data_IF_972089130082
#
_entry.id   IF_972089130082
#
_cell.length_a   1.000
_cell.length_b   1.000
_cell.length_c   1.000
_cell.angle_alpha   90.00
_cell.angle_beta   90.00
_cell.angle_gamma   90.00
#
_symmetry.space_group_name_H-M   'P 1'
#
loop_
_entity.id
_entity.type
_entity.pdbx_description
1 polymer ?
#
# COMPACT_ATOMS: atom_id res chain seq x y z
N UNK A 1 14.11 -25.72 -23.30
CA UNK A 1 12.76 -25.62 -22.35
C UNK A 1 13.31 -24.89 -21.56
N UNK A 2 12.14 -23.61 -21.78
CA UNK A 2 12.44 -22.19 -21.06
C UNK A 2 11.73 -22.30 -19.51
N UNK A 3 12.55 -21.95 -18.66
CA UNK A 3 11.78 -22.29 -17.01
C UNK A 3 10.75 -21.12 -17.03
N UNK A 4 9.60 -21.22 -16.04
CA UNK A 4 8.77 -20.05 -15.84
C UNK A 4 8.89 -19.49 -14.44
N UNK A 5 10.35 -19.28 -13.59
CA UNK A 5 10.58 -19.35 -12.13
C UNK A 5 10.31 -18.06 -12.20
N UNK A 6 10.03 -16.79 -13.09
CA UNK A 6 10.28 -15.36 -12.77
C UNK A 6 8.71 -14.76 -11.98
N UNK A 7 7.98 -15.76 -12.58
CA UNK A 7 6.40 -15.04 -12.61
C UNK A 7 5.54 -14.20 -11.34
N UNK A 8 6.22 -15.75 -10.18
CA UNK A 8 5.99 -15.11 -8.82
C UNK A 8 6.65 -13.89 -7.69
N UNK A 9 7.75 -13.37 -8.47
CA UNK A 9 8.84 -12.69 -7.52
C UNK A 9 8.00 -11.58 -7.88
N UNK A 10 7.55 -10.83 -9.29
CA UNK A 10 6.83 -9.76 -9.16
C UNK A 10 5.15 -9.92 -7.99
N UNK A 11 4.19 -11.05 -8.24
CA UNK A 11 3.34 -10.75 -6.98
C UNK A 11 3.81 -10.60 -5.71
N UNK A 12 4.67 -11.32 -5.36
CA UNK A 12 5.24 -11.23 -3.85
C UNK A 12 6.04 -10.80 -3.36
N UNK A 13 6.69 -9.54 -4.82
CA UNK A 13 6.70 -8.65 -3.97
C UNK A 13 5.65 -7.30 -4.01
N UNK A 14 4.74 -7.38 -5.20
CA UNK A 14 3.50 -6.19 -4.45
C UNK A 14 2.93 -6.95 -3.33
N UNK A 15 2.90 -8.05 -3.04
CA UNK A 15 2.30 -8.79 -1.98
C UNK A 15 2.56 -8.21 -0.69
N UNK A 16 4.25 -8.26 -0.49
CA UNK A 16 4.92 -7.61 0.91
C UNK A 16 4.74 -6.16 0.97
N UNK A 17 5.05 -5.42 -0.49
CA UNK A 17 4.79 -3.82 -0.30
C UNK A 17 3.03 -3.76 0.16
N UNK A 18 2.22 -4.61 -0.19
CA UNK A 18 0.60 -3.97 0.56
C UNK A 18 0.77 -4.60 1.86
N UNK A 19 1.81 -5.83 2.36
CA UNK A 19 1.14 -5.93 3.84
C UNK A 19 2.07 -5.04 4.62
N UNK A 20 3.70 -4.45 4.13
CA UNK A 20 4.33 -3.38 5.14
C UNK A 20 3.33 -1.93 5.09
N UNK A 21 2.67 -1.98 3.88
CA UNK A 21 1.79 -0.24 3.77
C UNK A 21 0.94 -0.66 4.99
N UNK A 22 -0.06 -1.78 4.76
CA UNK A 22 -0.98 -2.36 6.02
C UNK A 22 -0.44 -1.87 7.34
N UNK A 23 0.44 -2.89 7.44
CA UNK A 23 1.25 -2.20 9.11
C UNK A 23 1.51 -0.71 9.13
N UNK A 24 2.03 -0.25 8.35
CA UNK A 24 2.26 1.48 8.45
C UNK A 24 1.41 1.78 8.90
N UNK A 25 -0.09 1.77 7.70
CA UNK A 25 -1.36 2.12 8.13
C UNK A 25 -1.84 1.83 9.37
N UNK A 26 -1.77 0.38 10.24
CA UNK A 26 -1.90 0.25 11.53
C UNK A 26 -1.37 0.79 12.44
N UNK A 27 -0.24 1.05 12.45
CA UNK A 27 0.62 2.02 13.25
C UNK A 27 0.41 3.87 13.24
N UNK A 28 0.07 4.50 12.00
CA UNK A 28 -0.81 5.40 12.09
C UNK A 28 -1.96 5.73 12.66
N UNK A 29 -2.97 4.69 12.24
CA UNK A 29 -4.56 5.08 12.55
C UNK A 29 -4.53 4.50 14.11
N UNK A 30 -3.40 3.72 15.72
CA UNK A 30 -2.87 3.51 16.33
C UNK A 30 -2.50 4.86 16.84
N UNK A 31 -1.16 6.09 16.08
CA UNK A 31 -0.93 6.99 16.63
C UNK A 31 -2.19 8.00 16.65
N UNK A 32 -2.94 8.15 15.49
CA UNK A 32 -3.85 8.90 15.29
C UNK A 32 -4.82 8.71 16.97
N UNK A 33 -5.57 7.32 16.91
CA UNK A 33 -6.08 7.57 18.00
C UNK A 33 -5.84 8.03 19.79
N UNK A 34 -4.56 7.63 19.68
CA UNK A 34 -3.78 8.08 20.59
C UNK A 34 -3.42 9.91 20.95
N UNK A 35 -3.51 10.28 19.85
CA UNK A 35 -3.69 11.66 19.46
C UNK A 35 -4.77 12.26 19.57
N UNK A 36 -5.71 11.15 19.58
CA UNK A 36 -7.19 11.94 20.14
C UNK A 36 -7.53 12.14 21.34
N UNK A 37 -7.18 11.01 21.94
CA UNK A 37 -7.09 10.59 23.30
C UNK A 37 -6.27 11.36 23.98
N UNK A 38 -5.19 12.17 23.56
CA UNK A 38 -4.32 12.95 24.39
C UNK A 38 -4.53 14.38 24.10
N UNK A 39 -5.83 14.71 23.45
CA UNK A 39 -6.45 16.13 23.02
C UNK A 39 -5.14 17.01 22.20
N UNK A 40 -4.46 16.21 21.30
CA UNK A 40 -3.56 17.14 20.38
C UNK A 40 -4.05 17.14 19.18
N UNK A 41 -5.35 18.23 18.83
CA UNK A 41 -5.82 18.32 17.37
C UNK A 41 -4.43 18.46 16.86
N UNK A 42 -3.58 19.58 16.59
CA UNK A 42 -2.66 19.58 15.62
C UNK A 42 -1.84 18.14 15.22
N UNK A 43 -1.39 17.60 16.08
CA UNK A 43 -0.51 16.09 15.46
C UNK A 43 -1.69 15.32 15.13
N UNK A 44 -2.91 14.96 15.39
CA UNK A 44 -3.76 14.63 14.97
C UNK A 44 -4.08 14.73 13.64
N UNK A 45 -4.34 15.96 13.51
CA UNK A 45 -4.27 16.90 11.95
C UNK A 45 -3.18 16.32 10.74
N UNK A 46 -2.00 16.46 11.29
CA UNK A 46 -0.96 16.48 10.93
C UNK A 46 -0.64 15.00 10.69
N UNK A 47 -0.91 14.01 11.22
CA UNK A 47 -1.46 12.02 11.05
C UNK A 47 -2.23 12.13 9.80
N UNK A 48 -3.07 12.47 10.15
CA UNK A 48 -4.91 12.78 9.03
C UNK A 48 -4.24 13.14 7.60
N UNK A 49 -3.54 13.88 7.00
CA UNK A 49 -3.00 14.82 6.26
C UNK A 49 -2.03 13.78 6.11
N UNK A 50 -0.74 13.32 6.65
CA UNK A 50 -0.01 12.30 6.37
C UNK A 50 -0.85 10.86 5.67
N UNK A 51 -2.08 10.42 6.29
CA UNK A 51 -2.48 9.62 6.09
C UNK A 51 -3.38 9.63 4.93
N UNK A 52 -3.83 10.67 4.14
CA UNK A 52 -4.50 11.07 3.20
C UNK A 52 -3.53 10.97 1.71
N UNK A 53 -2.35 11.90 2.01
CA UNK A 53 -1.27 11.58 1.24
C UNK A 53 -0.67 10.16 0.43
N UNK A 54 -0.78 10.00 1.94
CA UNK A 54 -0.05 8.23 1.51
C UNK A 54 -1.27 7.37 1.09
N UNK A 55 -2.55 7.34 1.38
CA UNK A 55 -3.61 6.56 1.03
C UNK A 55 -3.79 6.72 -0.88
N UNK A 56 -3.72 7.77 -0.83
CA UNK A 56 -3.93 8.29 -2.20
C UNK A 56 -2.73 7.78 -3.23
N UNK A 57 -1.30 8.07 -2.76
CA UNK A 57 -0.24 7.44 -3.75
C UNK A 57 -0.32 6.02 -3.75
N UNK A 58 -0.50 5.60 -2.57
CA UNK A 58 -0.57 3.83 -2.26
C UNK A 58 -1.84 3.08 -3.36
N UNK A 59 -2.92 3.79 -3.54
CA UNK A 59 -3.86 3.41 -4.31
C UNK A 59 -3.53 3.85 -5.44
N UNK A 60 -2.77 5.19 -6.07
CA UNK A 60 -2.64 5.05 -7.65
C UNK A 60 -1.31 3.92 -7.63
N UNK A 61 -0.12 3.71 -6.95
CA UNK A 61 0.52 2.39 -7.22
C UNK A 61 0.27 1.20 -7.62
N UNK A 62 -1.27 0.69 -6.63
CA UNK A 62 -2.02 -0.74 -6.80
C UNK A 62 -2.48 -0.48 -7.88
N UNK A 63 -3.08 0.02 -8.02
CA UNK A 63 -3.90 0.61 -9.54
C UNK A 63 -3.25 0.33 -10.77
N UNK A 64 -1.65 0.88 -11.00
CA UNK A 64 -0.49 0.52 -11.52
C UNK A 64 0.03 -0.54 -11.30
N UNK A 65 -0.08 -1.13 -11.12
CA UNK A 65 0.45 -2.98 -10.04
C UNK A 65 -0.15 -3.69 -11.07
N UNK A 66 -2.01 -3.60 -10.35
CA UNK A 66 -3.07 -4.10 -11.10
C UNK A 66 -3.48 -4.48 -12.46
N UNK A 67 -2.98 -2.81 -13.06
CA UNK A 67 -3.13 -2.90 -14.77
C UNK A 67 -1.60 -3.52 -15.36
N UNK A 68 -0.57 -3.60 -14.80
CA UNK A 68 0.51 -4.26 -15.01
C UNK A 68 0.06 -5.70 -15.60
N UNK A 69 -0.37 -6.63 -14.03
CA UNK A 69 -0.71 -7.49 -13.85
C UNK A 69 -1.66 -8.13 -14.78
N UNK A 70 -2.78 -7.18 -14.47
CA UNK A 70 -4.15 -7.39 -15.85
C UNK A 70 -3.40 -7.50 -17.30
N UNK A 71 -2.95 -6.84 -17.66
CA UNK A 71 -1.87 -6.74 -19.00
C UNK A 71 -0.76 -8.11 -19.39
N UNK A 72 -0.14 -8.45 -18.41
CA UNK A 72 0.87 -9.39 -18.58
C UNK A 72 -0.03 -11.00 -18.61
N UNK A 73 -0.93 -11.14 -17.87
CA UNK A 73 -2.22 -11.53 -17.81
C UNK A 73 -2.90 -12.16 -18.99
N UNK A 74 -3.51 -10.96 -19.62
CA UNK A 74 -3.99 -10.80 -21.23
C UNK A 74 -2.78 -10.98 -22.36
N UNK A 75 -1.75 -10.56 -22.07
CA UNK A 75 -0.57 -10.86 -23.43
C UNK A 75 -0.21 -11.87 -23.28
N UNK A 76 -0.70 -13.07 -22.61
CA UNK A 76 -0.01 -14.48 -22.35
C UNK A 76 -1.19 -15.62 -22.73
N UNK A 77 -2.66 -15.07 -22.95
CA UNK A 77 -3.87 -16.07 -23.46
C UNK A 77 -3.76 -15.22 -24.99
#
# INVERSE_FOLDING_TARGET
>A
MRRPHRHNHLLGITFTLIKYFLLGLAGCTIAYIVALVVDLPLVAGAIAFLLEQVLVRSLVLLGCLWAIAVINESARS
#
